data_IF_284439532577
#
_entry.id   IF_284439532577
#
_cell.length_a   1.000
_cell.length_b   1.000
_cell.length_c   1.000
_cell.angle_alpha   90.00
_cell.angle_beta   90.00
_cell.angle_gamma   90.00
#
_symmetry.space_group_name_H-M   'P 1'
#
loop_
_entity.id
_entity.type
_entity.pdbx_description
1 polymer ?
#
# COMPACT_ATOMS: atom_id res chain seq x y z
N UNK A 1 -0.55 18.20 -19.52
CA UNK A 1 -0.95 18.49 -20.86
C UNK A 1 -0.44 19.32 -21.34
N UNK A 2 -0.28 20.92 -20.79
CA UNK A 2 0.36 22.04 -21.26
C UNK A 2 1.93 22.37 -21.47
N UNK A 3 2.65 21.43 -21.12
CA UNK A 3 4.24 21.11 -20.74
C UNK A 3 4.43 20.29 -22.48
N UNK A 4 3.40 19.50 -22.96
CA UNK A 4 3.57 18.55 -24.20
C UNK A 4 3.11 18.77 -25.42
N UNK A 5 2.02 19.47 -25.12
CA UNK A 5 1.27 20.83 -26.38
C UNK A 5 0.15 19.64 -26.87
N UNK A 6 -0.27 18.70 -25.68
CA UNK A 6 -1.29 18.10 -25.77
C UNK A 6 -2.74 18.72 -24.91
N UNK A 7 -3.56 18.23 -25.96
CA UNK A 7 -5.16 18.51 -24.60
C UNK A 7 -5.04 17.82 -23.31
N UNK A 8 -5.56 18.38 -22.41
CA UNK A 8 -6.17 17.43 -21.40
C UNK A 8 -6.66 16.64 -21.14
N UNK A 9 -8.08 16.58 -22.39
CA UNK A 9 -8.50 15.31 -22.64
C UNK A 9 -7.57 14.13 -23.08
N UNK A 10 -6.72 14.56 -24.19
CA UNK A 10 -6.19 13.42 -24.69
C UNK A 10 -4.46 13.34 -23.81
N UNK A 11 -4.20 14.16 -22.69
CA UNK A 11 -3.58 13.47 -22.00
C UNK A 11 -4.38 12.81 -20.34
N UNK A 12 -5.45 12.89 -20.30
CA UNK A 12 -5.94 11.97 -19.30
C UNK A 12 -6.29 10.30 -19.72
N UNK A 13 -6.88 10.50 -21.15
CA UNK A 13 -6.84 9.33 -21.86
C UNK A 13 -5.55 8.52 -21.94
N UNK A 14 -4.22 9.27 -22.34
CA UNK A 14 -3.08 8.73 -21.97
C UNK A 14 -2.73 7.95 -20.83
N UNK A 15 -2.74 8.91 -19.94
CA UNK A 15 -2.47 8.54 -18.29
C UNK A 15 -3.21 7.11 -18.55
N UNK A 16 -4.55 7.08 -18.59
CA UNK A 16 -5.20 5.94 -18.69
C UNK A 16 -5.17 4.85 -18.57
N UNK A 17 -4.86 4.55 -20.30
CA UNK A 17 -3.75 3.79 -21.14
C UNK A 17 -2.52 2.63 -20.36
N UNK A 18 -1.90 3.93 -19.78
CA UNK A 18 -0.81 3.59 -19.74
C UNK A 18 -0.84 3.21 -17.83
N UNK A 19 -2.13 3.51 -17.06
CA UNK A 19 -2.38 2.83 -16.12
C UNK A 19 -2.90 1.63 -16.37
N UNK A 20 -3.79 1.39 -17.33
CA UNK A 20 -4.16 0.20 -17.33
C UNK A 20 -3.24 -1.12 -17.51
N UNK A 21 -1.77 -0.68 -18.17
CA UNK A 21 -0.84 -1.65 -19.41
C UNK A 21 -0.16 -2.04 -18.14
N UNK A 22 0.25 -1.24 -17.01
CA UNK A 22 0.75 -1.49 -15.94
C UNK A 22 0.01 -1.52 -14.32
N UNK A 23 -1.31 -1.83 -14.33
CA UNK A 23 -2.04 -2.37 -13.23
C UNK A 23 -1.68 -3.95 -12.70
N UNK A 24 -1.57 -3.79 -11.57
CA UNK A 24 -0.64 -5.07 -10.49
C UNK A 24 0.01 -5.72 -11.13
N UNK A 25 0.97 -4.40 -11.45
CA UNK A 25 2.66 -4.58 -11.57
C UNK A 25 3.24 -3.52 -10.58
N UNK A 26 4.59 -3.68 -9.89
CA UNK A 26 5.29 -2.95 -9.62
C UNK A 26 5.31 -1.37 -10.09
N UNK A 27 5.48 -1.53 -11.28
CA UNK A 27 5.59 -0.24 -12.10
C UNK A 27 4.49 0.78 -11.43
N UNK A 28 3.30 -0.01 -10.83
CA UNK A 28 1.95 0.81 -10.80
C UNK A 28 2.44 1.49 -9.61
N UNK A 29 2.95 1.51 -9.00
CA UNK A 29 3.14 1.66 -7.35
C UNK A 29 4.41 2.73 -7.42
N UNK A 30 5.68 2.92 -8.45
CA UNK A 30 6.44 3.06 -8.91
C UNK A 30 6.50 4.83 -9.06
N UNK A 31 7.13 5.66 -8.20
CA UNK A 31 7.41 7.06 -8.46
C UNK A 31 8.31 7.78 -9.75
N UNK A 32 9.28 7.05 -9.79
CA UNK A 32 10.56 7.01 -10.91
C UNK A 32 10.18 6.51 -12.15
N UNK A 33 9.09 5.00 -12.00
CA UNK A 33 8.53 4.82 -13.76
C UNK A 33 7.50 6.11 -14.03
N UNK A 34 6.93 6.49 -12.99
CA UNK A 34 5.96 7.60 -13.35
C UNK A 34 6.39 8.70 -13.47
N UNK A 35 7.21 9.32 -12.95
CA UNK A 35 8.33 10.71 -13.35
C UNK A 35 8.94 10.29 -14.86
N UNK A 36 9.61 8.81 -15.27
CA UNK A 36 10.00 9.11 -16.24
C UNK A 36 9.08 9.02 -17.45
N UNK A 37 8.20 8.67 -16.79
CA UNK A 37 7.12 8.61 -18.25
C UNK A 37 6.39 9.40 -18.39
N UNK A 38 6.16 10.31 -17.21
CA UNK A 38 5.65 12.22 -17.91
C UNK A 38 6.43 12.85 -17.46
N UNK A 39 7.54 12.71 -17.28
CA UNK A 39 8.34 14.04 -17.70
C UNK A 39 8.07 15.16 -16.39
N UNK A 40 7.80 14.39 -15.47
CA UNK A 40 7.43 15.49 -14.07
C UNK A 40 8.23 14.68 -12.89
N UNK A 41 8.60 15.16 -12.01
CA UNK A 41 9.23 15.20 -10.66
C UNK A 41 8.04 14.77 -9.80
N UNK A 42 7.47 13.73 -9.76
CA UNK A 42 6.60 13.01 -8.97
C UNK A 42 6.83 12.69 -7.37
N UNK A 43 8.15 12.78 -7.68
CA UNK A 43 8.80 12.67 -5.98
C UNK A 43 8.77 14.19 -5.50
N UNK A 44 8.97 15.09 -5.60
CA UNK A 44 8.69 16.26 -5.41
C UNK A 44 7.03 17.00 -5.03
N UNK A 45 6.52 16.17 -6.14
CA UNK A 45 5.22 16.18 -5.91
C UNK A 45 4.77 15.40 -5.32
N UNK A 46 4.56 14.59 -4.16
CA UNK A 46 4.60 13.71 -3.50
C UNK A 46 5.48 14.35 -2.10
N UNK A 47 5.98 14.93 -2.10
CA UNK A 47 6.32 15.56 -0.75
C UNK A 47 5.64 16.66 -0.62
N UNK A 48 5.47 17.32 -1.14
CA UNK A 48 4.20 18.86 -1.54
C UNK A 48 3.04 18.47 -0.26
N UNK A 49 2.99 16.80 -1.15
CA UNK A 49 1.35 16.45 -0.39
C UNK A 49 1.60 15.78 0.78
N UNK A 50 2.87 15.82 1.61
CA UNK A 50 3.01 15.17 2.85
C UNK A 50 2.14 15.64 4.12
N UNK A 51 2.09 16.71 4.23
CA UNK A 51 1.38 17.55 5.32
C UNK A 51 0.23 16.58 5.25
N UNK A 52 -0.23 16.75 4.22
CA UNK A 52 -1.97 15.99 4.11
C UNK A 52 -2.06 14.42 5.03
N UNK A 53 -1.06 13.70 5.03
CA UNK A 53 -1.19 12.43 5.88
C UNK A 53 -1.28 12.89 7.37
N UNK A 54 -1.92 11.74 7.29
CA UNK A 54 -2.98 11.65 9.09
C UNK A 54 -2.92 10.31 9.28
N UNK A 55 -2.89 10.01 10.32
CA UNK A 55 -3.49 8.65 11.00
C UNK A 55 -4.66 8.69 11.27
N UNK A 56 -5.85 7.63 10.98
CA UNK A 56 -7.06 7.49 11.58
C UNK A 56 -6.96 7.66 12.81
N UNK A 57 -7.69 8.01 13.54
CA UNK A 57 -8.13 8.08 15.27
C UNK A 57 -7.38 6.82 15.55
N UNK A 58 -8.14 5.92 15.53
CA UNK A 58 -8.24 4.50 15.84
C UNK A 58 -6.84 3.57 15.84
N UNK A 59 -5.51 4.32 14.42
CA UNK A 59 -4.88 3.48 13.99
C UNK A 59 -3.76 3.56 15.57
N UNK A 60 -3.36 4.59 16.81
CA UNK A 60 -2.65 4.30 17.21
C UNK A 60 -3.20 3.44 18.80
N UNK A 61 -4.28 3.85 19.05
CA UNK A 61 -5.17 2.58 19.71
C UNK A 61 -4.82 1.17 19.37
N UNK A 62 -5.19 1.09 18.36
CA UNK A 62 -5.08 -0.53 17.70
C UNK A 62 -3.54 -1.15 17.73
N UNK A 63 -2.48 -0.42 17.38
CA UNK A 63 -0.91 -0.78 17.41
C UNK A 63 -0.59 -0.87 18.53
N UNK A 64 -0.92 -0.13 19.83
CA UNK A 64 -0.73 -0.03 21.16
C UNK A 64 -1.31 -1.84 21.99
N UNK A 65 -2.54 -1.87 21.06
CA UNK A 65 -3.36 -2.67 21.98
C UNK A 65 -2.65 -4.41 21.27
N UNK A 66 -2.09 -4.14 19.99
CA UNK A 66 -1.68 -5.36 19.35
C UNK A 66 0.08 -5.36 20.20
N UNK A 67 0.71 -4.36 20.45
CA UNK A 67 1.82 -4.00 21.21
C UNK A 67 1.90 -4.94 22.72
N UNK A 68 0.66 -4.55 23.31
CA UNK A 68 0.33 -4.92 24.73
C UNK A 68 0.07 -6.63 24.55
N UNK A 69 -0.52 -6.90 23.23
CA UNK A 69 -0.54 -8.53 23.27
C UNK A 69 0.33 -9.40 22.99
N UNK A 70 1.68 -8.33 23.00
CA UNK A 70 2.49 -9.72 22.53
C UNK A 70 2.52 -9.60 20.74
N UNK A 71 1.84 -9.12 20.27
CA UNK A 71 2.46 -9.38 18.18
C UNK A 71 2.72 -8.49 18.01
N UNK A 72 3.79 -9.28 16.71
CA UNK A 72 4.66 -8.12 16.01
C UNK A 72 3.84 -7.46 15.15
N UNK A 73 4.04 -6.84 14.84
CA UNK A 73 3.10 -5.81 13.96
C UNK A 73 4.64 -5.02 12.82
N UNK A 74 3.99 -5.70 11.71
CA UNK A 74 4.63 -5.56 10.35
C UNK A 74 3.82 -4.52 9.47
N UNK A 75 4.54 -3.61 8.82
CA UNK A 75 4.24 -2.73 7.49
C UNK A 75 4.62 -3.55 6.35
N UNK A 76 3.81 -4.24 5.89
CA UNK A 76 4.07 -4.26 3.98
C UNK A 76 3.16 -3.60 3.34
N UNK A 77 3.71 -3.20 2.28
CA UNK A 77 2.99 -1.75 1.84
C UNK A 77 3.52 -1.71 0.26
N UNK A 78 3.52 -1.83 -0.95
CA UNK A 78 3.03 -1.24 -1.93
C UNK A 78 3.45 -0.01 -2.74
N UNK A 79 3.41 0.79 -1.88
CA UNK A 79 4.19 2.60 -2.10
C UNK A 79 5.62 2.51 -1.93
N UNK A 80 6.10 3.29 -2.85
CA UNK A 80 7.18 3.34 -3.51
C UNK A 80 8.34 3.92 -1.90
N UNK A 81 9.13 3.78 -1.87
CA UNK A 81 9.98 3.93 -0.51
C UNK A 81 10.06 5.25 -0.45
N UNK A 82 10.30 6.26 -1.40
CA UNK A 82 9.75 7.83 -1.38
C UNK A 82 8.50 8.58 -0.32
N UNK A 83 7.44 7.53 -0.87
CA UNK A 83 6.27 8.03 -0.59
C UNK A 83 5.84 7.65 0.89
N UNK A 84 6.80 5.97 1.27
CA UNK A 84 6.31 5.73 2.74
C UNK A 84 7.41 7.14 3.36
N UNK A 85 8.24 7.27 3.06
CA UNK A 85 9.49 8.17 3.85
C UNK A 85 8.37 9.53 4.33
N UNK A 86 8.00 9.94 3.35
CA UNK A 86 7.06 11.45 3.35
C UNK A 86 5.69 10.71 4.31
N UNK A 87 5.38 9.87 4.21
CA UNK A 87 4.16 9.51 4.94
C UNK A 87 4.82 9.02 6.90
N UNK A 88 5.63 8.41 6.36
CA UNK A 88 5.98 8.38 8.29
C UNK A 88 6.73 9.39 8.59
N UNK A 89 7.67 10.18 8.03
CA UNK A 89 7.68 11.78 8.38
C UNK A 89 6.26 12.75 9.21
N UNK A 90 5.90 12.83 8.03
CA UNK A 90 4.38 13.07 8.85
C UNK A 90 3.33 12.77 9.92
N UNK A 91 3.64 11.45 10.13
CA UNK A 91 2.96 10.69 10.91
C UNK A 91 3.42 9.86 12.28
N UNK A 92 4.55 9.85 12.25
CA UNK A 92 5.01 8.94 13.07
C UNK A 92 4.52 7.91 13.54
N UNK A 93 3.77 7.23 12.06
CA UNK A 93 3.62 5.43 12.11
C UNK A 93 4.52 4.92 12.79
N UNK A 94 6.19 4.82 12.42
CA UNK A 94 7.21 4.68 12.34
C UNK A 94 7.21 3.42 14.10
N UNK A 95 6.89 4.57 14.85
CA UNK A 95 7.43 4.86 16.24
C UNK A 95 6.29 3.39 16.76
N UNK A 96 5.03 3.22 16.28
CA UNK A 96 4.12 2.04 16.84
C UNK A 96 4.34 0.56 16.19
N UNK A 97 5.27 0.52 15.06
CA UNK A 97 5.56 -0.43 14.18
C UNK A 97 7.09 -1.41 14.53
N UNK A 98 7.03 -2.36 14.61
CA UNK A 98 8.11 -3.40 14.64
C UNK A 98 9.23 -3.34 13.43
N UNK A 99 8.36 -3.48 12.03
CA UNK A 99 9.35 -3.34 10.83
C UNK A 99 8.52 -3.08 9.80
N UNK A 100 9.01 -2.31 8.95
CA UNK A 100 8.67 -1.35 7.58
C UNK A 100 9.24 -1.74 6.59
N UNK A 101 8.33 -2.30 5.72
CA UNK A 101 8.65 -3.12 4.48
C UNK A 101 8.02 -2.40 3.35
N UNK A 102 8.36 -2.09 2.82
CA UNK A 102 7.89 -1.62 0.68
C UNK A 102 8.38 -3.01 0.07
N UNK A 103 7.50 -3.37 -0.76
CA UNK A 103 7.87 -4.00 -1.92
C UNK A 103 8.42 -3.87 -2.79
N UNK A 104 8.87 -3.01 -3.19
CA UNK A 104 10.26 -2.49 -3.79
C UNK A 104 10.94 -2.89 -3.42
N UNK A 105 11.56 -3.24 -2.33
CA UNK A 105 12.51 -4.16 -1.95
C UNK A 105 12.61 -5.09 -2.11
N UNK A 106 11.78 -6.15 -2.66
CA UNK A 106 12.06 -6.85 -3.17
C UNK A 106 11.38 -7.34 -4.46
N UNK A 107 10.93 -6.29 -5.21
CA UNK A 107 10.61 -5.96 -6.54
C UNK A 107 9.57 -6.51 -6.68
N UNK A 108 8.40 -7.08 -6.19
CA UNK A 108 7.24 -8.17 -6.38
C UNK A 108 5.66 -6.83 -5.31
N UNK A 109 5.04 -6.83 -6.31
CA UNK A 109 3.76 -6.23 -5.89
C UNK A 109 3.27 -7.41 -4.73
N UNK A 110 2.12 -6.55 -3.84
CA UNK A 110 1.00 -7.51 -3.07
C UNK A 110 0.56 -8.57 -3.51
N UNK A 111 0.11 -8.23 -4.74
CA UNK A 111 -0.60 -9.38 -5.29
C UNK A 111 0.33 -10.21 -6.49
N UNK A 112 1.65 -10.48 -6.06
CA UNK A 112 2.40 -11.66 -6.76
C UNK A 112 2.65 -12.25 -5.44
N UNK A 113 2.73 -13.74 -5.72
CA UNK A 113 2.85 -14.69 -4.82
C UNK A 113 4.64 -14.98 -4.67
N UNK A 114 5.27 -14.58 -5.27
CA UNK A 114 7.02 -14.13 -5.21
C UNK A 114 7.00 -13.32 -4.13
N UNK A 115 6.10 -12.39 -3.53
CA UNK A 115 6.70 -11.09 -2.43
C UNK A 115 6.10 -11.71 -1.08
N UNK A 116 5.24 -13.05 -0.72
CA UNK A 116 4.60 -13.42 -0.12
C UNK A 116 6.04 -14.64 0.57
N UNK A 117 6.98 -15.19 -0.40
CA UNK A 117 8.00 -16.30 -0.21
C UNK A 117 9.13 -15.55 0.72
N UNK A 118 9.44 -14.06 -0.48
CA UNK A 118 10.36 -13.03 -0.13
C UNK A 118 10.00 -12.83 1.42
N UNK A 119 9.32 -11.81 1.81
CA UNK A 119 8.34 -11.48 3.02
C UNK A 119 8.64 -12.52 4.04
N UNK A 120 8.48 -14.16 3.63
CA UNK A 120 8.28 -15.09 4.88
C UNK A 120 10.09 -15.34 4.92
N UNK A 121 10.88 -15.59 4.35
CA UNK A 121 12.26 -15.96 4.32
C UNK A 121 12.92 -14.61 5.15
N UNK A 122 12.51 -13.78 5.00
CA UNK A 122 13.17 -12.06 5.48
C UNK A 122 12.86 -11.85 6.75
N UNK A 123 11.67 -12.16 7.19
CA UNK A 123 10.85 -11.91 8.39
C UNK A 123 10.50 -13.41 9.06
N UNK A 124 10.75 -14.86 8.98
CA UNK A 124 10.19 -15.34 9.55
C UNK A 124 8.71 -15.41 10.31
N UNK A 125 8.05 -14.92 9.60
CA UNK A 125 6.15 -14.96 9.94
C UNK A 125 5.84 -16.45 10.24
N UNK A 126 4.84 -16.99 10.51
CA UNK A 126 4.13 -17.57 10.25
C UNK A 126 2.84 -17.76 9.98
N UNK A 127 2.30 -17.83 8.46
CA UNK A 127 1.10 -17.48 7.82
C UNK A 127 -0.21 -18.20 8.64
N UNK A 128 0.09 -19.20 9.30
CA UNK A 128 -1.00 -20.15 10.38
C UNK A 128 -1.33 -19.50 11.44
N UNK A 129 -0.53 -18.05 11.87
CA UNK A 129 -0.62 -17.36 12.89
C UNK A 129 -0.90 -15.75 12.96
N UNK A 130 -0.30 -15.55 11.42
CA UNK A 130 -0.66 -14.22 11.16
C UNK A 130 -2.08 -13.59 10.59
N UNK A 131 -2.36 -12.30 11.15
CA UNK A 131 -3.41 -11.64 10.53
C UNK A 131 -3.31 -10.65 9.70
N UNK A 132 -3.65 -10.73 8.66
CA UNK A 132 -2.65 -9.48 7.18
C UNK A 132 -4.40 -8.65 7.19
N UNK A 133 -4.07 -7.76 7.02
CA UNK A 133 -5.30 -6.09 6.86
C UNK A 133 -5.40 -6.00 5.82
N UNK A 134 -5.77 -5.40 4.89
CA UNK A 134 -6.04 -4.50 3.39
C UNK A 134 -7.13 -4.17 3.23
N UNK A 135 -7.09 -2.99 2.10
CA UNK A 135 -7.95 -2.67 1.56
C UNK A 135 -8.63 -3.18 0.40
N UNK A 136 -7.78 -3.80 -0.35
CA UNK A 136 -7.73 -4.17 -1.55
C UNK A 136 -7.87 -5.75 -1.56
N UNK A 137 -9.05 -6.07 -1.93
CA UNK A 137 -9.81 -7.97 -2.18
C UNK A 137 -8.79 -8.73 -2.76
N UNK A 138 -8.52 -8.00 -3.85
CA UNK A 138 -7.28 -9.19 -4.77
C UNK A 138 -6.41 -9.06 -3.77
N UNK A 139 -5.33 -8.25 -2.82
CA UNK A 139 -4.44 -8.47 -2.00
C UNK A 139 -4.74 -9.31 -0.77
N UNK A 140 -5.80 -9.27 -0.57
CA UNK A 140 -6.45 -10.22 0.58
C UNK A 140 -6.34 -12.09 -0.18
N UNK A 141 -6.98 -11.70 -1.30
CA UNK A 141 -6.92 -13.31 -2.02
C UNK A 141 -5.30 -13.44 -2.08
N UNK A 142 -4.52 -12.62 -2.49
CA UNK A 142 -3.49 -13.45 -2.38
C UNK A 142 -2.56 -13.72 -1.63
N UNK A 143 -2.83 -13.40 -0.51
CA UNK A 143 -2.56 -13.43 0.89
C UNK A 143 -2.79 -14.65 0.94
N UNK A 144 -4.09 -14.55 0.99
CA UNK A 144 -4.91 -16.10 1.67
C UNK A 144 -4.56 -17.24 1.11
N UNK A 145 -4.02 -16.89 -0.70
CA UNK A 145 -3.55 -18.47 -1.44
C UNK A 145 -2.26 -18.63 -0.47
N UNK A 146 -1.14 -17.68 -0.59
CA UNK A 146 -0.17 -17.61 0.37
C UNK A 146 -0.43 -18.88 1.27
N UNK A 147 -1.77 -18.99 1.95
CA UNK A 147 -1.70 -19.41 3.34
C UNK A 147 -2.08 -18.64 4.89
N UNK A 148 -2.15 -17.34 4.34
CA UNK A 148 -2.67 -16.44 5.18
C UNK A 148 -3.91 -17.30 6.03
N UNK A 149 -3.75 -17.30 7.29
CA UNK A 149 -4.83 -17.80 8.16
C UNK A 149 -6.16 -16.82 8.28
N UNK A 150 -5.24 -15.52 8.79
CA UNK A 150 -6.77 -14.59 8.77
C UNK A 150 -6.32 -13.15 7.95
N UNK A 151 -7.26 -13.06 7.18
CA UNK A 151 -7.15 -12.05 5.98
C UNK A 151 -8.84 -11.09 6.60
N UNK A 152 -8.66 -9.85 6.65
CA UNK A 152 -9.47 -8.72 6.84
C UNK A 152 -9.34 -7.66 6.27
N UNK A 153 -10.42 -7.11 5.40
CA UNK A 153 -10.93 -6.40 4.90
C UNK A 153 -11.16 -5.00 5.23
N UNK A 154 -10.23 -3.49 5.64
CA UNK A 154 -11.04 -2.64 5.86
C UNK A 154 -12.09 -1.57 5.02
N UNK A 155 -13.63 -2.06 5.48
CA UNK A 155 -14.16 -1.55 4.56
C UNK A 155 -14.57 -0.03 4.72
N UNK A 156 -13.80 1.22 5.58
CA UNK A 156 -13.96 2.19 5.27
C UNK A 156 -12.63 3.18 5.29
N UNK A 157 -11.47 2.93 4.55
CA UNK A 157 -10.00 2.78 4.23
C UNK A 157 -10.15 4.26 4.03
N UNK A 158 -11.00 5.24 3.39
CA UNK A 158 -10.88 6.39 3.25
C UNK A 158 -12.37 7.01 3.55
N UNK A 159 -12.46 7.81 4.59
CA UNK A 159 -13.77 8.77 5.10
C UNK A 159 -14.69 9.30 4.31
N UNK A 160 -13.72 9.66 3.16
CA UNK A 160 -14.45 10.46 2.07
C UNK A 160 -15.25 9.78 1.50
N UNK A 161 -15.43 8.21 1.02
CA UNK A 161 -15.73 7.67 0.17
C UNK A 161 -16.91 6.98 1.01
N UNK A 162 -17.92 6.13 0.31
CA UNK A 162 -19.13 5.33 0.64
C UNK A 162 -18.41 3.57 1.32
N UNK A 163 -18.40 3.27 2.40
CA UNK A 163 -17.97 1.75 2.69
C UNK A 163 -17.89 0.82 1.35
N UNK A 164 -17.21 0.27 1.89
CA UNK A 164 -16.18 -0.87 0.51
C UNK A 164 -17.53 -2.18 1.11
N UNK A 165 -18.02 -3.42 0.41
CA UNK A 165 -18.28 -4.84 0.81
C UNK A 165 -17.24 -5.84 0.33
N UNK A 166 -16.57 -6.89 0.75
CA UNK A 166 -15.87 -7.81 0.33
C UNK A 166 -16.82 -9.14 -0.07
N UNK A 167 -16.42 -9.65 -0.98
CA UNK A 167 -17.22 -11.01 -1.48
C UNK A 167 -16.81 -11.96 -0.30
N UNK A 168 -15.47 -12.50 -0.29
CA UNK A 168 -14.33 -13.61 0.04
C UNK A 168 -13.84 -13.26 1.68
N UNK A 169 -14.28 -11.98 2.04
CA UNK A 169 -13.25 -11.65 3.24
C UNK A 169 -14.25 -11.28 4.36
N UNK A 170 -14.01 -11.32 5.65
CA UNK A 170 -14.48 -10.75 6.53
C UNK A 170 -14.01 -9.38 6.50
N UNK A 171 -14.96 -8.13 6.53
CA UNK A 171 -14.56 -6.52 6.58
C UNK A 171 -15.21 -6.12 7.88
N UNK A 172 -14.10 -5.36 8.48
CA UNK A 172 -14.21 -4.05 9.57
C UNK A 172 -14.41 -2.70 9.10
N UNK A 173 -14.72 -1.85 10.09
CA UNK A 173 -14.48 -0.55 9.70
C UNK A 173 -14.20 0.20 10.65
#
# INVERSE_FOLDING_TARGET
GAQNGISPQEAQERIRQEYHAVQHTLNWYCLDYWGERLGLDICAMTSEQGPRAALREDTVPFLEALKNSGKRRILLTNAHPHNLAVKLKHTGLDAHLDLLLSTHTFGYPKEDQRLWHAVAEETGFDARNTLFVDDNEAILDAAAEYGIRYCLGITNPDSGLAEKSYARHPGLN
#
